data_IF_573541731572
#
_entry.id   IF_573541731572
#
_cell.length_a   1.000
_cell.length_b   1.000
_cell.length_c   1.000
_cell.angle_alpha   90.00
_cell.angle_beta   90.00
_cell.angle_gamma   90.00
#
_symmetry.space_group_name_H-M   'P 1'
#
loop_
_entity.id
_entity.type
_entity.pdbx_description
1 polymer ?
#
# COMPACT_ATOMS: atom_id res chain seq x y z
N UNK A 1 1.45 16.00 26.75
CA UNK A 1 2.03 16.10 25.98
C UNK A 1 0.99 15.35 24.37
N UNK A 2 -0.20 16.70 24.16
CA UNK A 2 -1.05 16.29 23.05
C UNK A 2 -0.48 15.51 21.78
N UNK A 3 -1.12 14.29 21.05
CA UNK A 3 -0.57 13.37 20.22
C UNK A 3 -1.77 13.78 18.85
N UNK A 4 -1.11 14.03 18.08
CA UNK A 4 -2.06 13.96 16.36
C UNK A 4 -1.83 12.61 15.81
N UNK A 5 -2.41 11.80 15.58
CA UNK A 5 -2.41 10.77 14.37
C UNK A 5 -2.97 10.89 13.50
N UNK A 6 -2.13 10.85 12.62
CA UNK A 6 -2.18 10.89 10.90
C UNK A 6 -2.29 9.77 9.99
N UNK A 7 -2.83 8.94 9.55
CA UNK A 7 -3.04 8.05 8.67
C UNK A 7 -3.00 8.54 6.68
N UNK A 8 -1.97 8.01 6.45
CA UNK A 8 -1.15 8.31 5.01
C UNK A 8 -1.00 7.60 4.02
N UNK A 9 -1.34 7.79 3.07
CA UNK A 9 -1.46 7.06 2.00
C UNK A 9 -0.30 7.65 0.77
N UNK A 10 0.95 6.37 0.47
CA UNK A 10 1.58 6.26 -0.31
C UNK A 10 1.57 5.98 -1.90
N UNK A 11 2.13 6.22 -2.84
CA UNK A 11 2.03 4.89 -3.31
C UNK A 11 4.26 4.37 -3.19
N UNK A 12 4.18 3.48 -4.02
CA UNK A 12 5.32 2.75 -3.88
C UNK A 12 5.49 2.02 -5.34
N UNK A 13 5.41 2.94 -6.72
CA UNK A 13 6.02 2.01 -7.56
C UNK A 13 7.68 2.28 -8.48
N UNK A 14 7.67 1.47 -9.71
CA UNK A 14 8.75 1.17 -9.94
C UNK A 14 9.83 2.29 -9.41
N UNK A 15 11.25 2.48 -9.43
CA UNK A 15 11.71 0.86 -8.96
C UNK A 15 11.51 0.78 -7.74
N UNK A 16 10.81 1.41 -6.82
CA UNK A 16 11.12 1.23 -5.39
C UNK A 16 9.88 -0.01 -5.08
N UNK A 17 9.36 -0.84 -5.69
CA UNK A 17 8.77 -1.63 -5.32
C UNK A 17 9.75 -3.37 -5.42
N UNK A 18 11.14 -3.07 -5.59
CA UNK A 18 11.53 -4.14 -5.60
C UNK A 18 12.74 -3.44 -3.67
N UNK A 19 12.29 -2.62 -3.42
CA UNK A 19 12.70 -2.55 -1.76
C UNK A 19 11.84 -3.30 -0.48
N UNK A 20 12.87 -3.56 0.14
CA UNK A 20 12.32 -4.66 1.67
C UNK A 20 11.39 -3.35 2.06
N UNK A 21 10.46 -4.20 2.76
CA UNK A 21 9.22 -3.32 3.60
C UNK A 21 10.14 -2.78 4.99
N UNK A 22 11.24 -3.00 5.33
CA UNK A 22 12.60 -2.34 6.38
C UNK A 22 12.95 -1.27 5.86
N UNK A 23 13.60 -1.25 4.97
CA UNK A 23 14.56 -0.23 4.11
C UNK A 23 13.31 0.55 3.99
N UNK A 24 12.29 0.18 3.65
CA UNK A 24 11.09 1.60 3.39
C UNK A 24 10.87 2.01 4.61
N UNK A 25 10.48 1.39 5.72
CA UNK A 25 10.36 1.90 6.94
C UNK A 25 11.07 2.95 7.47
N UNK A 26 13.02 2.65 7.02
CA UNK A 26 14.01 3.17 7.67
C UNK A 26 13.80 4.63 6.82
N UNK A 27 13.84 4.57 5.32
CA UNK A 27 13.56 5.42 4.10
C UNK A 27 12.01 6.25 4.73
N UNK A 28 11.11 5.75 4.91
CA UNK A 28 10.39 6.94 6.05
C UNK A 28 10.60 7.65 6.70
N UNK A 29 11.36 6.84 7.77
CA UNK A 29 12.03 7.87 9.24
C UNK A 29 12.74 8.56 8.74
N UNK A 30 13.76 8.43 8.06
CA UNK A 30 14.40 9.66 7.23
C UNK A 30 13.74 10.59 6.89
N UNK A 31 13.20 10.46 5.87
CA UNK A 31 12.33 11.51 5.49
C UNK A 31 11.55 12.68 6.43
N UNK A 32 10.57 11.47 7.02
CA UNK A 32 10.28 12.49 8.36
C UNK A 32 10.80 13.50 9.02
N UNK A 33 12.32 13.27 9.58
CA UNK A 33 12.93 13.69 9.85
C UNK A 33 14.12 14.75 9.17
N UNK A 34 14.41 14.46 8.19
CA UNK A 34 14.66 15.64 7.00
C UNK A 34 13.83 16.94 6.90
N UNK A 35 12.19 16.44 6.94
CA UNK A 35 11.63 17.23 6.78
C UNK A 35 10.93 17.68 7.75
N UNK A 36 11.87 17.85 9.03
CA UNK A 36 11.89 18.39 10.51
C UNK A 36 10.40 18.55 11.06
N UNK A 37 9.72 17.97 10.19
CA UNK A 37 8.19 17.19 11.08
C UNK A 37 8.22 16.95 12.51
N UNK A 38 7.65 17.27 12.66
CA UNK A 38 7.21 17.28 14.78
C UNK A 38 6.79 15.55 15.19
N UNK A 39 7.22 14.57 14.85
CA UNK A 39 7.13 13.21 14.76
C UNK A 39 6.99 13.21 16.36
N UNK A 40 6.33 12.19 17.16
CA UNK A 40 6.11 12.01 18.58
C UNK A 40 6.98 10.73 18.60
N UNK A 41 7.67 10.44 19.52
CA UNK A 41 8.62 9.35 19.73
C UNK A 41 7.78 8.55 21.54
N UNK A 42 8.42 7.14 21.08
CA UNK A 42 8.24 6.56 22.05
C UNK A 42 8.85 7.07 23.32
N UNK A 43 8.71 5.88 24.37
CA UNK A 43 9.03 6.91 25.73
C UNK A 43 10.42 5.33 26.81
N UNK A 44 11.00 5.60 26.92
CA UNK A 44 12.22 4.91 27.63
C UNK A 44 13.22 5.38 26.66
N UNK A 45 14.29 4.38 26.89
CA UNK A 45 16.16 4.32 26.73
C UNK A 45 16.32 4.47 25.43
N UNK A 46 15.42 3.57 24.30
CA UNK A 46 15.44 3.71 22.97
C UNK A 46 14.64 4.32 22.45
N UNK A 47 14.10 5.77 22.59
CA UNK A 47 12.90 6.17 21.74
C UNK A 47 12.96 6.30 20.07
N UNK A 48 12.07 5.77 20.05
CA UNK A 48 11.75 4.91 18.43
C UNK A 48 10.87 6.30 17.91
N UNK A 49 10.67 5.95 16.61
CA UNK A 49 9.45 7.28 15.96
C UNK A 49 8.27 6.52 15.98
N UNK A 50 6.99 6.77 16.58
CA UNK A 50 5.95 6.84 16.66
C UNK A 50 5.36 6.73 14.99
N UNK A 51 5.73 5.62 14.42
CA UNK A 51 5.56 5.55 13.12
C UNK A 51 5.16 3.82 12.95
N UNK A 52 3.73 3.34 12.55
CA UNK A 52 3.38 2.42 11.87
C UNK A 52 2.87 2.21 10.66
N UNK A 53 3.46 1.08 10.15
CA UNK A 53 3.19 0.50 8.52
C UNK A 53 2.23 -0.37 8.39
N UNK A 54 1.00 -0.30 7.27
CA UNK A 54 0.40 -1.65 7.21
C UNK A 54 1.60 -2.98 6.52
N UNK A 55 0.29 -3.65 6.31
CA UNK A 55 0.75 -5.20 5.82
C UNK A 55 2.00 -4.89 4.49
N UNK A 56 3.17 -5.54 4.87
CA UNK A 56 3.99 -5.64 3.99
C UNK A 56 3.61 -6.35 2.52
N UNK A 57 4.20 -5.67 1.15
CA UNK A 57 3.74 -6.50 0.50
C UNK A 57 4.70 -6.97 0.03
N UNK A 58 4.70 -8.28 -0.96
CA UNK A 58 5.55 -9.01 -1.97
C UNK A 58 6.70 -7.97 -2.75
N UNK A 59 8.05 -8.46 -2.46
CA UNK A 59 8.77 -7.76 -3.61
C UNK A 59 8.10 -8.12 -5.48
N UNK A 60 8.25 -7.29 -6.03
CA UNK A 60 8.14 -6.94 -7.16
C UNK A 60 7.06 -6.39 -7.29
N UNK A 61 6.15 -5.95 -6.25
CA UNK A 61 4.55 -5.25 -6.51
C UNK A 61 4.51 -4.03 -5.90
N UNK A 62 4.01 -3.59 -7.12
CA UNK A 62 3.89 -1.95 -7.32
C UNK A 62 2.25 -1.52 -6.25
N UNK A 63 2.21 -0.56 -5.43
CA UNK A 63 0.85 -0.34 -4.41
C UNK A 63 0.81 1.52 -4.76
N UNK A 64 -0.21 1.68 -5.26
CA UNK A 64 -0.93 2.99 -5.20
C UNK A 64 -1.48 3.31 -3.92
N UNK A 65 -1.67 2.06 -2.86
CA UNK A 65 -2.39 2.17 -1.89
C UNK A 65 -1.70 1.47 -0.70
N UNK A 66 -0.63 1.83 -0.46
CA UNK A 66 0.32 1.96 0.82
C UNK A 66 -0.27 2.89 2.22
N UNK A 67 -0.28 2.49 3.12
CA UNK A 67 -0.71 3.20 4.27
C UNK A 67 0.22 3.12 5.64
N UNK A 68 0.14 4.22 6.45
CA UNK A 68 1.22 4.43 7.47
C UNK A 68 0.40 5.27 7.99
N UNK A 69 0.34 5.17 9.69
CA UNK A 69 -0.04 5.57 10.81
C UNK A 69 1.17 6.74 11.35
N UNK A 70 1.75 7.87 11.70
CA UNK A 70 2.13 8.91 12.53
C UNK A 70 1.54 9.75 13.30
N UNK A 71 2.46 9.58 14.24
CA UNK A 71 1.89 10.63 15.66
C UNK A 71 2.97 11.39 15.73
N UNK A 72 2.22 12.77 15.43
CA UNK A 72 3.18 14.16 15.87
C UNK A 72 2.84 14.71 17.48
N UNK A 73 3.75 15.49 18.06
CA UNK A 73 3.52 16.33 18.91
C UNK A 73 2.27 17.52 19.11
N UNK A 74 2.96 18.36 17.66
CA UNK A 74 2.09 19.11 17.19
C UNK A 74 1.22 18.92 16.04
N UNK A 75 0.30 19.55 15.70
CA UNK A 75 -0.98 19.35 14.68
C UNK A 75 -0.33 20.06 13.70
N UNK A 76 -0.64 19.42 12.49
CA UNK A 76 -0.34 20.49 11.60
C UNK A 76 -1.53 20.14 10.48
N UNK A 77 -2.03 20.94 9.00
CA UNK A 77 -3.13 20.50 8.18
C UNK A 77 -2.12 19.54 7.54
N UNK A 78 -3.27 18.17 7.17
CA UNK A 78 -2.90 17.19 6.16
C UNK A 78 -2.23 17.41 4.96
N UNK A 79 -2.33 18.79 4.45
CA UNK A 79 -1.89 19.34 3.37
C UNK A 79 -0.53 20.00 3.81
N UNK A 80 -0.10 20.55 4.47
CA UNK A 80 1.24 21.15 4.90
C UNK A 80 1.93 19.71 5.19
N UNK A 81 1.65 19.14 5.87
CA UNK A 81 2.56 17.71 6.36
C UNK A 81 2.99 17.39 4.93
N UNK A 82 1.69 16.76 3.79
CA UNK A 82 2.03 15.99 2.61
C UNK A 82 3.08 17.01 1.71
N UNK A 83 2.83 18.68 1.71
CA UNK A 83 3.42 19.30 1.26
C UNK A 83 5.05 19.18 1.65
N UNK A 84 5.25 19.18 3.16
CA UNK A 84 6.21 19.18 3.74
C UNK A 84 7.41 18.06 3.04
N UNK A 85 6.31 16.77 3.35
CA UNK A 85 7.43 15.50 3.15
C UNK A 85 8.22 15.05 2.09
N UNK A 86 6.68 15.65 1.04
CA UNK A 86 6.58 15.08 -0.72
C UNK A 86 8.19 15.99 -0.85
N UNK A 87 8.97 17.24 -0.20
CA UNK A 87 10.23 17.42 -0.79
C UNK A 87 11.02 16.18 -0.59
N UNK A 88 11.26 15.60 0.21
CA UNK A 88 11.96 14.51 0.70
C UNK A 88 12.48 13.40 0.32
N UNK A 89 11.37 13.37 -0.68
CA UNK A 89 11.01 11.86 -1.00
C UNK A 89 11.09 12.05 -2.77
N UNK A 90 11.01 10.82 -3.64
CA UNK A 90 11.02 10.91 -4.92
C UNK A 90 9.52 10.59 -5.37
N UNK A 91 9.33 11.10 -6.59
CA UNK A 91 7.78 10.99 -7.11
C UNK A 91 7.28 9.52 -6.51
N UNK A 92 8.15 8.66 -6.84
CA UNK A 92 7.65 7.40 -7.00
C UNK A 92 7.47 6.60 -5.56
N UNK A 93 7.23 7.31 -4.65
CA UNK A 93 7.09 7.27 -3.35
C UNK A 93 6.24 8.26 -2.55
N UNK A 94 5.46 9.17 -3.67
CA UNK A 94 4.89 10.27 -3.11
C UNK A 94 3.71 9.50 -1.94
N UNK A 95 3.78 10.65 -0.68
CA UNK A 95 2.34 10.58 0.11
C UNK A 95 1.23 11.50 -0.41
N UNK A 96 0.37 10.82 -1.17
CA UNK A 96 -1.03 11.15 -1.85
C UNK A 96 -1.99 12.13 -0.86
N UNK A 97 -2.62 11.22 0.14
CA UNK A 97 -3.52 12.06 1.14
C UNK A 97 -3.20 11.47 2.24
N UNK A 98 -3.58 12.00 3.27
CA UNK A 98 -3.32 12.11 5.12
C UNK A 98 -4.93 12.73 5.85
N UNK A 99 -5.07 11.81 6.51
CA UNK A 99 -6.19 11.79 7.69
C UNK A 99 -6.31 12.08 8.83
N UNK A 100 -6.58 12.92 9.10
CA UNK A 100 -6.46 12.90 11.09
C UNK A 100 -7.39 12.21 11.47
N UNK A 101 -7.01 11.32 12.25
CA UNK A 101 -8.03 10.20 13.22
C UNK A 101 -7.58 10.19 14.38
N UNK A 102 -9.00 9.88 15.69
CA UNK A 102 -9.11 10.01 16.94
C UNK A 102 -7.68 8.69 17.24
N UNK A 103 -7.25 9.08 18.68
CA UNK A 103 -6.63 8.52 18.66
C UNK A 103 -6.69 6.57 19.26
N UNK A 104 -8.42 6.85 19.28
CA UNK A 104 -9.08 5.10 19.47
C UNK A 104 -9.45 4.61 18.57
N UNK A 105 -9.02 5.33 16.77
CA UNK A 105 -9.68 4.74 15.79
C UNK A 105 -8.49 3.17 15.64
N UNK A 106 -8.68 2.27 14.79
CA UNK A 106 -8.53 0.88 14.96
C UNK A 106 -6.70 1.18 14.14
N UNK A 107 -6.27 -0.05 14.24
CA UNK A 107 -5.17 0.18 13.31
C UNK A 107 -5.10 0.00 12.03
N UNK A 108 -4.22 0.47 10.88
CA UNK A 108 -4.34 0.22 10.08
C UNK A 108 -4.80 -1.25 8.92
N UNK A 109 -4.31 -3.15 10.06
CA UNK A 109 -4.35 -3.90 9.98
C UNK A 109 -5.99 -4.32 10.21
N UNK A 110 -6.27 -3.51 11.22
CA UNK A 110 -7.62 -3.76 12.36
C UNK A 110 -8.68 -2.95 11.40
N UNK A 111 -8.61 -2.05 10.88
CA UNK A 111 -9.50 -1.14 9.43
C UNK A 111 -9.77 -1.58 8.73
N UNK A 112 -8.95 -2.49 8.05
CA UNK A 112 -8.48 -2.52 6.83
C UNK A 112 -9.65 -4.00 6.46
N UNK A 113 -10.83 -3.76 5.78
CA UNK A 113 -11.97 -4.31 5.10
C UNK A 113 -12.00 -5.30 3.91
N UNK A 114 -10.79 -4.61 3.12
CA UNK A 114 -10.99 -5.33 1.60
C UNK A 114 -9.75 -4.94 1.01
N UNK A 115 -8.48 -5.04 -0.08
CA UNK A 115 -7.77 -4.63 -1.12
C UNK A 115 -8.23 -5.02 -2.42
N UNK A 116 -7.98 -3.77 -3.14
CA UNK A 116 -7.92 -4.14 -4.54
C UNK A 116 -6.43 -4.76 -5.27
N UNK A 117 -6.47 -5.42 -6.20
CA UNK A 117 -5.22 -5.85 -7.22
C UNK A 117 -5.63 -6.02 -8.73
N UNK A 118 -4.97 -5.47 -9.26
CA UNK A 118 -4.90 -4.90 -10.51
C UNK A 118 -3.85 -6.33 -11.33
N UNK A 119 -3.67 -6.91 -12.12
CA UNK A 119 -2.50 -8.00 -12.61
C UNK A 119 -2.81 -7.68 -14.11
N UNK A 120 -1.63 -7.57 -14.23
CA UNK A 120 -1.53 -7.49 -16.12
C UNK A 120 -0.98 -8.55 -16.49
N UNK A 121 -1.26 -8.60 -17.93
CA UNK A 121 -0.68 -9.57 -18.52
C UNK A 121 -0.93 -8.81 -19.98
N UNK A 122 0.29 -10.17 -21.17
CA UNK A 122 -0.07 -10.25 -22.32
C UNK A 122 -2.12 -10.06 -22.86
N UNK A 123 -1.98 -9.47 -23.91
CA UNK A 123 -3.10 -9.68 -24.47
C UNK A 123 -4.26 -11.09 -24.87
N UNK A 124 -2.60 -11.72 -25.30
CA UNK A 124 -2.81 -13.27 -25.86
C UNK A 124 -3.81 -14.12 -24.71
N UNK A 125 -3.98 -13.51 -23.43
CA UNK A 125 -4.40 -14.21 -22.49
C UNK A 125 -6.21 -14.15 -22.38
N UNK A 126 -6.66 -13.01 -23.33
CA UNK A 126 -7.60 -12.08 -22.74
C UNK A 126 -9.07 -13.64 -23.57
N UNK A 127 -8.71 -14.11 -24.15
CA UNK A 127 -9.45 -15.36 -24.42
C UNK A 127 -9.98 -16.63 -23.93
N UNK A 128 -8.44 -16.92 -22.97
CA UNK A 128 -7.91 -18.10 -22.15
C UNK A 128 -8.28 -17.70 -20.97
N UNK A 129 -8.09 -16.53 -20.19
CA UNK A 129 -8.77 -16.03 -18.86
C UNK A 129 -10.34 -16.44 -18.17
N UNK A 130 -10.35 -17.34 -17.95
CA UNK A 130 -11.55 -17.83 -17.34
C UNK A 130 -11.33 -17.22 -15.58
N UNK A 131 -12.89 -17.04 -15.08
CA UNK A 131 -12.94 -16.83 -13.86
C UNK A 131 -12.70 -18.08 -12.93
N UNK A 132 -11.69 -17.60 -11.72
CA UNK A 132 -11.48 -19.02 -11.05
C UNK A 132 -12.59 -18.50 -9.57
N UNK A 133 -13.22 -18.91 -9.20
CA UNK A 133 -14.04 -18.50 -7.91
C UNK A 133 -13.34 -18.81 -6.67
N UNK A 134 -12.52 -17.83 -6.21
CA UNK A 134 -12.10 -18.45 -4.85
C UNK A 134 -12.95 -17.91 -3.64
N UNK A 135 -13.39 -18.23 -2.38
CA UNK A 135 -14.36 -17.57 -1.52
C UNK A 135 -13.31 -16.53 -0.67
N UNK A 136 -13.62 -15.55 -1.12
CA UNK A 136 -12.92 -14.26 -0.36
C UNK A 136 -12.51 -13.40 -1.55
N UNK A 137 -12.04 -13.80 -2.69
CA UNK A 137 -11.60 -13.07 -3.94
C UNK A 137 -12.82 -13.00 -4.80
N UNK A 138 -13.06 -11.59 -5.50
CA UNK A 138 -13.64 -11.57 -6.10
C UNK A 138 -13.26 -10.63 -7.59
N UNK A 139 -13.45 -10.93 -8.97
CA UNK A 139 -13.06 -10.52 -10.03
C UNK A 139 -14.41 -9.18 -10.31
N UNK A 140 -13.95 -7.94 -10.41
CA UNK A 140 -14.61 -6.53 -10.76
C UNK A 140 -14.32 -6.42 -11.81
N UNK A 141 -13.35 -6.44 -12.46
CA UNK A 141 -13.61 -5.41 -13.49
C UNK A 141 -12.19 -6.41 -14.26
N UNK A 142 -12.65 -6.30 -15.86
CA UNK A 142 -11.46 -6.77 -17.12
C UNK A 142 -11.34 -5.49 -17.79
N UNK A 143 -10.09 -4.80 -18.26
CA UNK A 143 -10.08 -3.97 -19.26
C UNK A 143 -9.22 -4.39 -20.42
N UNK A 144 -8.86 -4.19 -21.12
CA UNK A 144 -7.24 -3.81 -22.12
C UNK A 144 -6.78 -2.67 -21.97
N UNK A 145 -5.44 -1.95 -21.99
CA UNK A 145 -4.78 -1.09 -21.69
C UNK A 145 -3.60 -0.94 -22.12
N UNK A 146 -3.61 -0.59 -23.27
CA UNK A 146 -2.46 -0.89 -24.50
C UNK A 146 -2.81 -2.17 -24.97
N UNK A 147 -1.40 -2.58 -24.89
CA UNK A 147 -1.38 -4.44 -25.35
C UNK A 147 -1.01 -5.26 -24.26
N UNK A 148 -1.72 -4.86 -23.12
CA UNK A 148 -2.09 -5.42 -21.65
C UNK A 148 -3.14 -5.99 -21.28
N UNK A 149 -3.77 -7.07 -21.03
CA UNK A 149 -5.39 -7.68 -20.66
C UNK A 149 -4.73 -7.51 -18.89
N UNK A 150 -5.36 -6.36 -18.54
CA UNK A 150 -5.44 -6.40 -16.93
C UNK A 150 -6.83 -6.90 -16.38
N UNK A 151 -6.92 -7.31 -15.17
CA UNK A 151 -7.62 -8.16 -14.27
C UNK A 151 -7.45 -7.61 -12.82
N UNK A 152 -8.52 -6.72 -12.51
CA UNK A 152 -9.14 -6.14 -11.43
C UNK A 152 -9.58 -7.34 -10.27
N UNK A 153 -8.84 -7.49 -9.28
CA UNK A 153 -9.30 -8.50 -8.02
C UNK A 153 -9.78 -7.72 -6.55
N UNK A 154 -10.64 -8.10 -5.75
CA UNK A 154 -11.11 -7.62 -4.26
C UNK A 154 -10.94 -8.94 -3.96
N UNK A 155 -10.14 -8.80 -2.64
CA UNK A 155 -9.72 -9.66 -1.61
C UNK A 155 -10.42 -9.30 -0.32
N UNK A 156 -10.99 -9.81 -0.09
CA UNK A 156 -12.02 -9.68 1.43
C UNK A 156 -11.85 -10.87 2.77
N UNK A 157 -12.47 -10.65 3.38
CA UNK A 157 -12.34 -11.54 4.70
C UNK A 157 -11.18 -11.61 5.27
N UNK A 158 -10.98 -13.48 5.16
CA UNK A 158 -9.40 -13.64 5.09
C UNK A 158 -8.64 -13.88 4.12
N UNK A 159 -9.17 -13.44 2.89
CA UNK A 159 -8.31 -13.31 1.92
C UNK A 159 -7.46 -11.85 2.22
N UNK A 160 -7.99 -10.86 3.02
CA UNK A 160 -7.43 -9.42 2.62
C UNK A 160 -5.90 -9.47 2.82
N UNK A 161 -5.08 -10.61 3.39
CA UNK A 161 -3.74 -10.71 4.05
C UNK A 161 -3.32 -11.73 2.84
N UNK A 162 -3.73 -12.08 2.01
CA UNK A 162 -3.61 -13.39 1.16
C UNK A 162 -2.57 -12.77 -0.07
N UNK A 163 -0.64 -13.19 0.19
CA UNK A 163 0.17 -12.60 -0.75
C UNK A 163 -1.05 -12.72 -2.45
N UNK A 164 -0.96 -11.38 -2.76
CA UNK A 164 -0.73 -11.28 -4.02
C UNK A 164 0.17 -11.77 -4.96
N UNK A 165 1.10 -12.05 -4.85
CA UNK A 165 2.05 -13.32 -5.26
C UNK A 165 1.57 -14.51 -5.76
N UNK A 166 0.91 -15.19 -4.82
CA UNK A 166 0.45 -16.26 -4.21
C UNK A 166 -0.63 -16.75 -5.06
N UNK A 167 -1.84 -15.37 -5.60
CA UNK A 167 -2.70 -15.46 -6.27
C UNK A 167 -2.03 -15.29 -7.87
N UNK A 168 -1.59 -14.67 -8.20
CA UNK A 168 -0.49 -15.04 -9.37
C UNK A 168 0.40 -15.80 -9.77
N UNK A 169 0.54 -16.88 -8.56
CA UNK A 169 1.21 -18.57 -8.98
C UNK A 169 -0.77 -19.20 -9.51
N UNK A 170 -1.38 -18.96 -8.51
CA UNK A 170 -2.48 -19.69 -9.20
C UNK A 170 -3.11 -19.31 -10.56
N UNK A 171 -3.03 -18.27 -11.09
CA UNK A 171 -3.70 -17.72 -12.13
C UNK A 171 -2.34 -18.09 -13.17
N UNK A 172 -1.40 -17.77 -13.10
CA UNK A 172 -0.23 -18.78 -13.70
C UNK A 172 -0.51 -20.38 -14.53
N UNK A 173 -1.36 -20.75 -12.95
CA UNK A 173 -1.26 -22.58 -13.43
C UNK A 173 -2.89 -22.62 -14.31
N UNK A 174 -3.79 -21.74 -13.87
CA UNK A 174 -4.82 -21.80 -14.76
C UNK A 174 -5.25 -20.91 -16.31
N UNK A 175 -4.50 -20.22 -16.30
CA UNK A 175 -4.52 -19.13 -17.12
C UNK A 175 -3.35 -19.52 -18.33
N UNK A 176 -2.13 -20.20 -17.82
CA UNK A 176 -0.61 -20.48 -18.61
C UNK A 176 0.16 -19.34 -18.49
N UNK A 177 -0.06 -18.41 -18.21
CA UNK A 177 0.86 -17.17 -18.27
C UNK A 177 1.04 -16.14 -16.80
N UNK A 178 2.11 -16.14 -16.73
CA UNK A 178 2.38 -15.31 -15.44
C UNK A 178 2.09 -14.05 -15.50
N UNK A 179 1.36 -13.05 -14.58
CA UNK A 179 1.53 -11.96 -14.70
C UNK A 179 2.68 -10.97 -14.88
N UNK A 180 2.39 -10.02 -15.74
CA UNK A 180 3.77 -9.31 -15.90
C UNK A 180 4.35 -7.93 -14.88
N UNK A 181 2.72 -7.91 -14.21
CA UNK A 181 2.62 -6.61 -13.31
C UNK A 181 1.62 -6.88 -12.73
N UNK A 182 2.12 -6.59 -11.33
CA UNK A 182 0.81 -7.00 -9.95
C UNK A 182 0.47 -5.36 -9.55
N UNK A 183 -0.52 -4.92 -9.12
CA UNK A 183 -0.46 -3.42 -8.50
C UNK A 183 -1.87 -3.49 -7.50
N UNK A 184 -1.11 -3.00 -6.28
CA UNK A 184 -2.55 -3.02 -5.33
C UNK A 184 -2.55 -1.39 -5.82
N UNK A 185 -3.99 -1.49 -6.10
CA UNK A 185 -5.17 -0.27 -6.22
C UNK A 185 -5.36 0.23 -5.34
N UNK A 186 -6.24 -0.36 -4.56
CA UNK A 186 -6.89 0.29 -3.09
C UNK A 186 -7.11 -0.62 -1.64
N UNK A 187 -7.47 0.20 -0.96
CA UNK A 187 -7.61 -0.39 0.36
C UNK A 187 -9.02 -0.48 0.97
N UNK A 188 -9.91 -0.69 1.45
CA UNK A 188 -11.12 -0.67 1.87
C UNK A 188 -11.41 -0.43 3.29
N UNK A 189 -11.64 0.51 3.68
CA UNK A 189 -11.86 0.96 5.24
C UNK A 189 -13.16 0.41 6.02
#
# INVERSE_FOLDING_TARGET
MDKFRYRVKHQKIAPFHFISQLDLSRLWSRAFRRAGLPVAYSQGFNPRPLLSFGPALPLGVESRAEYWDVFLYRELSPEEMLMILNREVLSELKAEEADILPLSFPSISRSTKGVRYSYYFSQSIEEKAGLSPEMGIEEEKREVVGELFVVLFLFKEEKILYSPAKWAEILRKEWGESPVKIVKEEVLW
#
